data_IF_114339912173
#
_entry.id   IF_114339912173
#
_cell.length_a   1.000
_cell.length_b   1.000
_cell.length_c   1.000
_cell.angle_alpha   90.00
_cell.angle_beta   90.00
_cell.angle_gamma   90.00
#
_symmetry.space_group_name_H-M   'P 1'
#
loop_
_entity.id
_entity.type
_entity.pdbx_description
1 polymer ?
#
# COMPACT_ATOMS: atom_id res chain seq x y z
N UNK A 1 10.71 -28.67 -45.97
CA UNK A 1 10.97 -28.76 -44.72
C UNK A 1 9.76 -27.58 -44.63
N UNK A 2 8.77 -27.70 -43.90
CA UNK A 2 7.91 -26.94 -42.97
C UNK A 2 8.41 -27.16 -41.47
N UNK A 3 8.82 -26.33 -41.06
CA UNK A 3 9.29 -25.83 -39.56
C UNK A 3 8.12 -25.10 -38.87
N UNK A 4 7.49 -26.21 -38.39
CA UNK A 4 6.61 -25.95 -37.22
C UNK A 4 7.06 -25.45 -36.09
N UNK A 5 6.56 -24.37 -35.68
CA UNK A 5 7.16 -22.92 -33.97
C UNK A 5 6.12 -23.24 -33.36
N UNK A 6 6.28 -24.79 -32.78
CA UNK A 6 4.93 -24.07 -31.38
C UNK A 6 5.93 -23.47 -30.38
N UNK A 7 4.69 -22.23 -30.27
CA UNK A 7 5.15 -21.40 -29.23
C UNK A 7 4.75 -21.77 -28.07
N UNK A 8 5.62 -22.11 -26.78
CA UNK A 8 5.25 -22.53 -25.67
C UNK A 8 4.74 -20.92 -24.71
N UNK A 9 3.42 -20.53 -24.70
CA UNK A 9 3.41 -19.47 -24.04
C UNK A 9 3.16 -19.75 -21.98
N UNK A 10 4.63 -19.25 -21.93
CA UNK A 10 4.68 -19.11 -20.16
C UNK A 10 3.74 -18.34 -20.08
N UNK A 11 2.63 -19.16 -19.05
CA UNK A 11 2.11 -18.21 -18.15
C UNK A 11 2.58 -18.26 -17.08
N UNK A 12 3.19 -16.70 -17.02
CA UNK A 12 3.87 -16.34 -15.53
C UNK A 12 2.33 -16.09 -14.49
N UNK A 13 2.45 -16.93 -13.51
CA UNK A 13 1.27 -16.54 -12.82
C UNK A 13 2.17 -15.23 -11.91
N UNK A 14 1.25 -13.97 -12.49
CA UNK A 14 1.69 -12.88 -11.51
C UNK A 14 0.74 -12.98 -10.10
N UNK A 15 1.49 -13.92 -9.20
CA UNK A 15 0.72 -13.33 -7.79
C UNK A 15 0.54 -12.30 -7.43
N UNK A 16 -0.65 -11.38 -8.05
CA UNK A 16 -1.18 -10.14 -7.33
C UNK A 16 -0.76 -10.84 -5.72
N UNK A 17 0.66 -10.05 -4.80
CA UNK A 17 -0.28 -9.92 -3.72
C UNK A 17 -1.46 -9.02 -3.24
N UNK A 18 -2.28 -9.42 -2.75
CA UNK A 18 -3.44 -8.74 -2.09
C UNK A 18 -3.51 -7.29 -1.84
N UNK A 19 -3.43 -6.90 -2.73
CA UNK A 19 -3.66 -5.23 -2.70
C UNK A 19 -4.29 -4.33 -1.07
N UNK A 20 -4.28 -3.49 -0.78
CA UNK A 20 -4.95 -2.71 0.06
C UNK A 20 -6.79 -2.83 -0.62
N UNK A 21 -7.69 -2.56 -0.02
CA UNK A 21 -8.94 -2.16 -0.66
C UNK A 21 -9.09 -1.03 -1.09
N UNK A 22 -9.28 -0.66 -2.96
CA UNK A 22 -9.60 0.68 -2.86
C UNK A 22 -10.34 1.41 -2.21
N UNK A 23 -10.15 2.84 -2.07
CA UNK A 23 -10.97 3.58 -1.16
C UNK A 23 -11.20 3.89 0.38
N UNK A 24 -10.57 2.89 0.29
CA UNK A 24 -9.93 2.89 2.06
C UNK A 24 -8.96 3.53 2.70
N UNK A 25 -8.90 4.05 3.63
CA UNK A 25 -8.11 4.39 4.41
C UNK A 25 -6.96 3.54 5.59
N UNK A 26 -5.84 3.68 5.49
CA UNK A 26 -5.39 2.95 6.07
C UNK A 26 -3.97 3.67 7.04
N UNK A 27 -3.86 2.76 8.61
CA UNK A 27 -2.77 2.52 9.39
C UNK A 27 -1.52 1.70 8.45
N UNK A 28 -0.18 2.34 8.87
CA UNK A 28 0.94 1.65 7.78
C UNK A 28 1.00 0.45 8.51
N UNK A 29 0.66 -0.17 9.73
CA UNK A 29 0.05 -1.36 10.36
C UNK A 29 -0.43 -2.65 9.84
N UNK A 30 -1.63 -1.82 9.48
CA UNK A 30 -3.20 -2.89 8.69
C UNK A 30 -2.12 -3.18 7.01
N UNK A 31 -1.68 -1.86 6.90
CA UNK A 31 -1.22 -2.07 5.35
C UNK A 31 0.57 -3.19 4.84
N UNK A 32 0.80 -3.06 6.11
CA UNK A 32 2.00 -3.96 6.29
C UNK A 32 1.29 -5.63 6.61
N UNK A 33 0.27 -5.68 7.50
CA UNK A 33 -0.22 -7.07 7.65
C UNK A 33 -0.60 -7.50 6.45
N UNK A 34 -1.16 -6.72 5.52
CA UNK A 34 -1.80 -7.09 4.23
C UNK A 34 -0.82 -8.14 3.12
N UNK A 35 0.20 -6.78 2.79
CA UNK A 35 1.51 -7.15 1.67
C UNK A 35 3.00 -6.60 2.01
N UNK A 36 3.30 -6.62 0.96
CA UNK A 36 4.71 -5.58 1.03
C UNK A 36 4.46 -4.48 1.01
N UNK A 37 4.50 -3.74 1.78
CA UNK A 37 3.65 -2.29 1.47
C UNK A 37 4.74 -0.98 2.34
N UNK A 38 5.95 -1.89 2.23
CA UNK A 38 7.22 -0.94 3.14
C UNK A 38 7.73 0.00 2.49
N UNK A 39 7.61 0.02 1.22
CA UNK A 39 8.82 0.67 0.13
C UNK A 39 7.41 2.16 0.01
N UNK A 40 6.14 1.33 -0.17
CA UNK A 40 5.03 1.97 -0.99
C UNK A 40 4.74 3.52 0.18
N UNK A 41 5.05 2.61 1.38
CA UNK A 41 4.69 3.88 2.88
C UNK A 41 5.88 4.71 3.01
N UNK A 42 7.07 4.71 2.35
CA UNK A 42 8.31 5.35 2.37
C UNK A 42 8.09 6.54 1.24
N UNK A 43 7.37 5.14 0.09
CA UNK A 43 6.98 6.73 -1.00
C UNK A 43 5.97 7.96 -0.72
N UNK A 44 5.32 7.30 0.21
CA UNK A 44 4.15 7.82 0.38
C UNK A 44 4.22 9.32 0.89
N UNK A 45 5.17 8.97 1.90
CA UNK A 45 5.78 9.86 2.86
C UNK A 45 6.89 10.68 2.57
N UNK A 46 7.56 10.55 1.54
CA UNK A 46 8.18 11.20 0.67
C UNK A 46 7.93 12.36 -0.44
N UNK A 47 6.83 12.02 -0.73
CA UNK A 47 5.80 12.33 -1.94
C UNK A 47 4.43 13.26 -1.26
N UNK A 48 4.69 13.06 0.38
CA UNK A 48 3.40 14.11 0.30
C UNK A 48 3.41 15.47 -0.03
N UNK A 49 2.49 16.12 0.52
CA UNK A 49 2.72 17.82 -0.04
C UNK A 49 3.84 18.92 0.91
N UNK A 50 3.88 17.47 2.18
CA UNK A 50 4.99 18.09 3.40
C UNK A 50 5.64 17.08 3.12
N UNK A 51 6.94 16.82 2.42
CA UNK A 51 7.75 15.41 2.42
C UNK A 51 8.51 15.57 4.23
N UNK A 52 8.01 13.90 4.55
CA UNK A 52 8.14 13.42 5.55
C UNK A 52 9.82 12.59 5.22
N UNK A 53 10.75 12.42 6.20
CA UNK A 53 11.62 11.45 6.21
C UNK A 53 11.60 10.46 6.82
N UNK A 54 11.33 9.52 5.92
CA UNK A 54 10.44 8.45 6.72
C UNK A 54 11.45 7.78 7.85
N UNK A 55 12.48 7.80 7.70
CA UNK A 55 13.67 6.90 8.58
C UNK A 55 13.53 7.74 9.99
N UNK A 56 13.15 8.81 9.88
CA UNK A 56 12.83 9.75 11.23
C UNK A 56 11.34 9.52 11.61
N UNK A 57 10.54 8.88 11.59
CA UNK A 57 9.26 8.96 11.99
C UNK A 57 8.95 7.29 12.43
N UNK A 58 7.62 7.47 13.43
CA UNK A 58 6.43 6.03 12.92
C UNK A 58 5.45 6.41 12.02
N UNK A 59 5.85 4.83 11.60
CA UNK A 59 4.38 4.95 10.26
C UNK A 59 2.89 5.01 10.69
N UNK A 60 2.94 4.81 11.71
CA UNK A 60 1.55 4.75 12.15
C UNK A 60 1.10 5.85 12.94
N UNK A 61 1.68 7.52 12.78
CA UNK A 61 1.53 8.63 12.67
C UNK A 61 1.00 9.36 11.80
N UNK A 62 0.60 8.11 10.73
CA UNK A 62 -0.20 9.07 9.75
C UNK A 62 -1.05 7.88 8.76
N UNK A 63 -2.30 8.61 8.23
CA UNK A 63 -2.88 7.36 7.12
C UNK A 63 -2.74 7.64 5.99
N UNK A 64 -2.94 6.86 5.07
CA UNK A 64 -2.94 6.32 4.11
C UNK A 64 -3.69 5.60 3.26
N UNK A 65 -4.69 6.63 2.09
CA UNK A 65 -5.34 6.16 0.93
C UNK A 65 -4.93 5.43 0.48
N UNK A 66 -5.82 3.94 0.37
CA UNK A 66 -5.45 2.92 -0.84
C UNK A 66 -6.11 3.33 -2.20
N UNK A 67 -5.37 3.22 -3.38
CA UNK A 67 -5.84 3.37 -4.73
C UNK A 67 -6.48 2.49 -5.58
N UNK A 68 -6.92 2.32 -6.64
CA UNK A 68 -7.84 1.37 -7.25
C UNK A 68 -6.56 0.45 -7.93
N UNK A 69 -5.47 0.94 -8.29
CA UNK A 69 -3.99 0.23 -8.73
C UNK A 69 -3.42 -0.29 -7.58
N UNK A 70 -4.25 -0.53 -6.40
CA UNK A 70 -3.02 -0.75 -4.86
C UNK A 70 -2.16 0.07 -4.68
N UNK A 71 -1.50 1.36 -4.96
CA UNK A 71 -0.99 2.09 -4.62
C UNK A 71 -1.24 2.97 -3.89
N UNK A 72 -0.66 3.61 -2.45
CA UNK A 72 -0.91 4.42 -1.58
C UNK A 72 -0.54 6.20 -1.53
N UNK A 73 -1.67 6.87 -1.06
CA UNK A 73 -1.10 8.40 -0.89
C UNK A 73 -1.03 8.51 0.99
N UNK A 74 -0.31 9.04 1.52
CA UNK A 74 -0.23 9.75 2.94
C UNK A 74 -1.69 11.15 2.68
N UNK A 75 -2.03 10.64 3.41
CA UNK A 75 -3.95 11.51 3.66
C UNK A 75 -4.07 12.66 5.25
N UNK A 76 -3.76 12.15 6.11
CA UNK A 76 -3.73 12.68 7.25
C UNK A 76 -2.57 12.34 8.33
N UNK A 77 -1.88 13.13 9.45
CA UNK A 77 -1.13 12.83 9.90
C UNK A 77 -1.74 12.71 11.72
N UNK A 78 -1.24 11.74 12.24
CA UNK A 78 -2.12 10.74 13.61
C UNK A 78 -1.45 11.72 14.14
N UNK A 79 -0.72 12.17 14.90
CA UNK A 79 -0.23 12.63 16.01
C UNK A 79 0.01 11.54 17.69
N UNK A 80 -1.46 11.60 17.22
CA UNK A 80 -1.69 10.03 18.90
C UNK A 80 -1.71 9.14 18.50
N UNK A 81 -1.54 8.43 17.44
CA UNK A 81 -1.45 7.14 16.68
C UNK A 81 -2.42 6.88 15.83
N UNK A 82 -2.59 5.67 14.93
CA UNK A 82 -3.66 5.35 14.51
C UNK A 82 -4.28 4.13 14.58
N UNK A 83 -5.66 3.97 14.61
CA UNK A 83 -6.74 2.77 15.45
C UNK A 83 -6.93 2.64 13.70
N UNK A 84 -7.07 0.99 14.31
CA UNK A 84 -7.85 -0.11 13.26
C UNK A 84 -9.26 -0.20 12.97
N UNK A 85 -9.71 0.49 11.92
CA UNK A 85 -11.19 0.57 11.69
C UNK A 85 -12.10 -0.94 11.64
N UNK A 86 -11.07 -2.02 11.63
CA UNK A 86 -11.66 -3.54 11.40
C UNK A 86 -12.06 -4.06 9.57
N UNK A 87 -12.45 -4.85 9.72
CA UNK A 87 -12.68 -5.67 8.24
C UNK A 87 -13.78 -4.91 6.92
N UNK A 88 -13.17 -3.84 6.05
CA UNK A 88 -13.62 -3.82 5.00
C UNK A 88 -14.08 -2.19 5.79
N UNK A 89 -13.60 -1.36 6.52
CA UNK A 89 -13.59 -0.04 7.19
C UNK A 89 -12.43 0.88 7.16
N UNK A 90 -12.74 1.81 6.96
CA UNK A 90 -11.23 2.88 6.82
C UNK A 90 -10.68 3.06 8.39
N UNK A 91 -9.88 2.94 8.44
CA UNK A 91 -8.44 3.42 9.57
C UNK A 91 -8.99 4.61 9.96
N UNK A 92 -8.57 5.31 11.51
CA UNK A 92 -8.58 6.69 11.97
C UNK A 92 -7.45 7.04 12.64
N UNK A 93 -7.55 8.23 12.75
CA UNK A 93 -6.67 8.62 13.75
C UNK A 93 -7.16 8.81 15.24
N UNK A 94 -6.13 8.80 16.30
CA UNK A 94 -7.36 8.84 17.57
C UNK A 94 -7.50 10.05 17.78
#
# INVERSE_FOLDING_TARGET
MKVILSACALFASLSAAANCQAGLDYCAFNLMGKGNYHNEIYDALRHADWPIDPTKVNFDYYLYRCHDDGTISKTENCPWGCVDGGDNKDDSCE
#
